data_IF_715568779963
#
_entry.id   IF_715568779963
#
_cell.length_a   1.000
_cell.length_b   1.000
_cell.length_c   1.000
_cell.angle_alpha   90.00
_cell.angle_beta   90.00
_cell.angle_gamma   90.00
#
_symmetry.space_group_name_H-M   'P 1'
#
loop_
_entity.id
_entity.type
_entity.pdbx_description
1 polymer ?
#
# COMPACT_ATOMS: atom_id res chain seq x y z
N UNK A 1 -9.52 -2.09 1.09
CA UNK A 1 -9.38 -1.24 -0.21
C UNK A 1 -8.89 0.20 0.73
N UNK A 2 -7.58 0.78 0.17
CA UNK A 2 -7.79 2.30 1.02
C UNK A 2 -7.21 3.27 -0.38
N UNK A 3 -7.90 4.21 -0.28
CA UNK A 3 -7.80 5.18 -1.73
C UNK A 3 -7.17 6.38 -0.54
N UNK A 4 -5.41 6.50 -1.39
CA UNK A 4 -5.17 7.38 -0.78
C UNK A 4 -4.85 8.81 -0.82
N UNK A 5 -5.27 9.19 -2.66
CA UNK A 5 -5.57 10.26 -3.57
C UNK A 5 -6.17 11.36 -2.34
N UNK A 6 -7.30 10.96 -1.54
CA UNK A 6 -7.33 12.48 -1.24
C UNK A 6 -7.09 12.58 0.42
N UNK A 7 -6.32 11.70 1.51
CA UNK A 7 -5.61 11.93 2.14
C UNK A 7 -3.73 12.65 1.90
N UNK A 8 -4.03 14.02 2.77
CA UNK A 8 -3.27 14.82 2.29
C UNK A 8 -1.60 13.70 2.36
N UNK A 9 -0.66 14.80 1.86
CA UNK A 9 0.58 13.96 1.59
C UNK A 9 1.74 13.41 2.65
N UNK A 10 1.50 14.73 4.25
CA UNK A 10 1.58 14.89 4.82
C UNK A 10 1.64 14.01 5.90
N UNK A 11 0.46 13.22 6.03
CA UNK A 11 -0.20 12.32 6.99
C UNK A 11 -0.65 10.70 6.06
N UNK A 12 0.06 10.53 4.31
CA UNK A 12 -0.34 9.70 4.06
C UNK A 12 0.24 8.46 4.25
N UNK A 13 1.60 8.63 4.47
CA UNK A 13 2.37 7.45 4.61
C UNK A 13 2.16 6.93 6.46
N UNK A 14 1.94 7.55 6.94
CA UNK A 14 1.42 6.87 7.96
C UNK A 14 -0.20 6.19 8.49
N UNK A 15 -0.81 6.79 7.56
CA UNK A 15 -2.15 6.63 7.43
C UNK A 15 -1.91 5.08 6.84
N UNK A 16 -0.91 4.81 5.77
CA UNK A 16 -0.87 3.59 5.31
C UNK A 16 -0.51 2.47 6.18
N UNK A 17 0.53 2.72 6.97
CA UNK A 17 1.23 1.73 7.50
C UNK A 17 0.54 1.55 8.91
N UNK A 18 -0.41 2.44 9.65
CA UNK A 18 -1.45 1.88 10.16
C UNK A 18 -2.59 1.10 10.12
N UNK A 19 -2.77 1.66 8.52
CA UNK A 19 -4.08 0.67 7.69
C UNK A 19 -3.15 -0.67 7.84
N UNK A 20 -1.94 -0.88 7.05
CA UNK A 20 -1.21 -2.19 6.97
C UNK A 20 -0.73 -3.33 8.25
N UNK A 21 -0.50 -2.48 9.68
CA UNK A 21 -0.07 -3.29 10.69
C UNK A 21 -1.27 -4.17 10.48
N UNK A 22 -2.39 -3.65 10.72
CA UNK A 22 -3.67 -3.97 11.17
C UNK A 22 -3.90 -5.19 10.43
N UNK A 23 -2.94 -5.48 9.20
CA UNK A 23 -3.47 -6.42 8.40
C UNK A 23 -2.52 -7.93 9.01
N UNK A 24 -3.38 -9.30 9.73
CA UNK A 24 -2.76 -9.98 9.75
C UNK A 24 -1.95 -10.98 8.97
N UNK A 25 -1.04 -11.72 9.40
CA UNK A 25 -0.55 -12.32 8.27
C UNK A 25 -1.01 -12.88 7.20
N UNK A 26 -0.96 -13.64 6.12
CA UNK A 26 -1.83 -14.05 4.57
C UNK A 26 -2.62 -13.17 4.49
N UNK A 27 -3.45 -11.94 5.60
CA UNK A 27 -3.98 -10.76 4.74
C UNK A 27 -3.16 -9.94 4.00
N UNK A 28 -4.35 -9.16 3.27
CA UNK A 28 -3.81 -8.38 1.79
C UNK A 28 -4.66 -6.56 2.04
N UNK A 29 -4.10 -5.73 1.50
CA UNK A 29 -4.07 -4.85 1.49
C UNK A 29 -4.31 -4.15 0.07
N UNK A 30 -5.65 -3.65 -0.26
CA UNK A 30 -5.64 -3.14 -1.92
C UNK A 30 -5.49 -1.49 -2.05
N UNK A 31 -4.32 -0.85 -2.21
CA UNK A 31 -4.12 0.56 -2.05
C UNK A 31 -4.27 1.23 -3.90
N UNK A 32 -5.28 2.41 -3.48
CA UNK A 32 -5.51 3.15 -4.74
C UNK A 32 -4.51 4.06 -4.56
N UNK A 33 -3.74 4.78 -5.50
CA UNK A 33 -2.59 5.40 -5.30
C UNK A 33 -2.77 6.61 -6.82
N UNK A 34 -2.23 7.80 -7.32
CA UNK A 34 -1.93 8.72 -8.43
C UNK A 34 -0.86 7.92 -9.08
N UNK A 35 -0.10 7.41 -8.77
CA UNK A 35 1.28 6.74 -9.48
C UNK A 35 1.66 5.24 -8.37
N UNK A 36 2.57 4.59 -9.15
CA UNK A 36 3.22 3.63 -8.06
C UNK A 36 3.32 4.11 -7.01
N UNK A 37 3.22 3.27 -6.05
CA UNK A 37 3.81 4.00 -4.69
C UNK A 37 5.01 3.37 -4.10
N UNK A 38 6.28 3.51 -5.00
CA UNK A 38 7.12 2.50 -4.90
C UNK A 38 8.21 2.82 -3.89
N UNK A 39 8.30 4.08 -3.09
CA UNK A 39 8.80 4.31 -1.87
C UNK A 39 8.00 4.25 -0.83
N UNK A 40 6.75 3.96 -0.69
CA UNK A 40 5.83 3.65 0.17
C UNK A 40 6.38 1.63 0.58
N UNK A 41 6.01 1.52 -0.43
CA UNK A 41 6.51 -0.56 -0.97
C UNK A 41 7.92 -0.71 -0.36
N UNK A 42 9.04 0.11 -0.36
CA UNK A 42 10.51 0.21 -0.12
C UNK A 42 10.07 0.30 1.38
N UNK A 43 9.37 1.02 2.45
CA UNK A 43 9.43 1.41 3.31
C UNK A 43 8.69 0.60 3.71
N UNK A 44 7.39 -0.29 3.71
CA UNK A 44 6.95 -1.77 4.08
C UNK A 44 8.08 -2.50 3.84
N UNK A 45 8.47 -2.99 3.11
CA UNK A 45 9.17 -3.93 3.13
C UNK A 45 10.30 -3.96 4.02
N UNK A 46 10.68 -2.89 4.39
CA UNK A 46 11.81 -2.96 5.62
C UNK A 46 11.65 -3.23 7.21
N UNK A 47 9.94 -3.38 7.23
CA UNK A 47 9.30 -3.60 8.44
C UNK A 47 8.88 -5.23 8.67
N UNK A 48 8.54 -5.09 7.27
CA UNK A 48 7.49 -6.25 7.28
C UNK A 48 8.15 -7.67 6.01
N UNK A 49 7.79 -8.84 5.71
CA UNK A 49 8.36 -9.45 4.72
C UNK A 49 6.83 -9.06 3.93
N UNK A 50 6.40 -9.12 2.45
CA UNK A 50 5.59 -8.81 1.97
C UNK A 50 5.46 -8.76 0.62
N UNK A 51 4.47 -9.70 0.01
CA UNK A 51 4.13 -9.47 -1.55
C UNK A 51 3.48 -8.18 -2.08
N UNK A 52 3.56 -7.87 -3.00
CA UNK A 52 3.13 -6.64 -4.39
C UNK A 52 2.61 -7.28 -5.23
N UNK A 53 1.43 -6.75 -5.87
CA UNK A 53 0.76 -7.37 -6.98
C UNK A 53 0.39 -6.21 -7.55
N UNK A 54 0.64 -5.71 -8.80
CA UNK A 54 -0.16 -4.56 -9.27
C UNK A 54 -1.61 -5.03 -10.04
N UNK A 55 -2.43 -4.70 -9.93
CA UNK A 55 -3.51 -4.90 -10.54
C UNK A 55 -4.30 -4.38 -11.26
N UNK A 56 -3.85 -2.84 -11.07
CA UNK A 56 -4.10 -1.53 -12.41
C UNK A 56 -2.98 -0.80 -12.41
N UNK A 57 -2.32 -0.67 -13.84
CA UNK A 57 -1.58 0.14 -14.55
C UNK A 57 -1.38 1.34 -14.98
N UNK A 58 -2.29 1.89 -14.44
CA UNK A 58 -2.13 3.44 -14.31
C UNK A 58 -2.99 3.94 -15.62
N UNK A 59 -3.35 4.83 -16.14
CA UNK A 59 -2.68 6.59 -15.52
C UNK A 59 -3.65 6.82 -14.69
N UNK A 60 -5.08 6.22 -14.93
CA UNK A 60 -5.92 7.07 -13.85
C UNK A 60 -6.22 6.76 -12.70
N UNK A 61 -5.26 5.72 -12.28
CA UNK A 61 -5.22 4.95 -11.30
C UNK A 61 -4.17 3.96 -11.04
N UNK A 62 -3.32 3.60 -9.95
CA UNK A 62 -2.45 2.51 -9.36
C UNK A 62 -3.38 1.56 -8.46
N UNK A 63 -3.68 0.41 -8.68
CA UNK A 63 -4.47 -0.30 -7.60
C UNK A 63 -3.37 -1.58 -7.21
N UNK A 64 -2.42 -1.42 -6.38
CA UNK A 64 -1.67 -2.31 -5.78
C UNK A 64 -2.12 -3.06 -4.06
N UNK A 65 -2.13 -4.29 -5.07
CA UNK A 65 -2.59 -5.30 -3.59
C UNK A 65 -1.05 -5.72 -2.87
N UNK A 66 -1.27 -5.73 -1.59
CA UNK A 66 0.17 -5.73 -0.61
C UNK A 66 -0.26 -6.59 0.77
N UNK A 67 0.42 -8.09 0.26
CA UNK A 67 -0.16 -9.22 1.22
C UNK A 67 1.54 -9.30 2.06
N UNK A 68 0.74 -9.17 3.61
CA UNK A 68 1.59 -9.36 4.79
C UNK A 68 1.86 -11.28 4.51
N UNK A 69 3.18 -11.23 4.29
CA UNK A 69 4.19 -12.91 4.55
C UNK A 69 4.36 -13.00 5.90
N UNK A 70 4.39 -13.82 6.44
CA UNK A 70 4.57 -14.34 7.97
C UNK A 70 4.16 -13.23 8.92
#
# INVERSE_FOLDING_TARGET
>A
MLDVRPIPHAIRHATVFGAFDAIPPGGSLVLVAPHLPRPLIAQLRERVELDVEVLVDGPEAWHVRLTRLG
#
